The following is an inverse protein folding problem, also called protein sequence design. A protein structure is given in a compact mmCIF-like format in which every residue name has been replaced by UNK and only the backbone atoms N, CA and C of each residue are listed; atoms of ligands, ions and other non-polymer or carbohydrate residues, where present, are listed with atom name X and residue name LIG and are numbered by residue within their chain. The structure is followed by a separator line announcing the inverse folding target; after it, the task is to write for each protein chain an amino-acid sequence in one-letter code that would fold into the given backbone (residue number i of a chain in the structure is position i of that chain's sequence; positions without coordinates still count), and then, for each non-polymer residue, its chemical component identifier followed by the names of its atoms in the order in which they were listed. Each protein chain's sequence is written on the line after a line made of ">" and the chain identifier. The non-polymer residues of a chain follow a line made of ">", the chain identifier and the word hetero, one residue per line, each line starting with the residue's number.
data_IF_038093676557
#
_entry.id   IF_038093676557
#
_cell.length_a   1.000
_cell.length_b   1.000
_cell.length_c   1.000
_cell.angle_alpha   90.00
_cell.angle_beta   90.00
_cell.angle_gamma   90.00
#
_symmetry.space_group_name_H-M   'P 1'
#
loop_
_entity.id
_entity.type
_entity.pdbx_description
1 polymer ?
#
# COMPACT_ATOMS: atom_id res chain seq x y z
N UNK A 1 53.30 32.45 -3.79
CA UNK A 1 51.82 32.81 -3.45
C UNK A 1 51.46 31.77 -5.09
N UNK A 2 50.59 30.31 -4.39
CA UNK A 2 49.82 29.28 -4.65
C UNK A 2 49.22 28.24 -4.30
N UNK A 3 47.92 28.60 -4.70
CA UNK A 3 47.00 27.41 -3.95
C UNK A 3 45.24 28.86 -4.00
N UNK A 4 45.43 27.79 -5.25
CA UNK A 4 43.67 27.76 -6.34
C UNK A 4 43.65 26.58 -6.60
N UNK A 5 42.94 25.45 -5.65
CA UNK A 5 42.57 24.46 -6.82
C UNK A 5 41.71 23.60 -5.51
N UNK A 6 40.48 23.76 -5.80
CA UNK A 6 39.25 23.47 -5.14
C UNK A 6 38.95 22.50 -5.76
N UNK A 7 39.36 20.51 -5.33
CA UNK A 7 39.06 19.72 -6.26
C UNK A 7 37.69 19.53 -5.63
N UNK A 8 36.58 19.42 -6.39
CA UNK A 8 35.29 18.44 -6.08
C UNK A 8 35.42 17.56 -6.16
N UNK A 9 36.27 16.59 -4.55
CA UNK A 9 36.55 14.73 -4.85
C UNK A 9 35.17 14.69 -4.26
N UNK A 10 34.71 13.27 -5.03
CA UNK A 10 33.62 11.93 -4.95
C UNK A 10 32.29 11.96 -3.81
N UNK A 11 31.39 11.83 -4.45
CA UNK A 11 30.46 11.11 -3.74
C UNK A 11 30.49 10.13 -2.80
N UNK A 12 29.95 10.48 -2.00
CA UNK A 12 30.19 9.50 -0.78
C UNK A 12 29.69 7.92 -1.39
N UNK A 13 30.58 6.99 -1.44
CA UNK A 13 30.03 5.69 -2.27
C UNK A 13 29.83 5.03 -1.43
N UNK A 14 28.52 5.26 -0.01
CA UNK A 14 28.08 4.07 0.82
C UNK A 14 26.84 4.67 1.53
N UNK A 15 25.74 3.88 0.65
CA UNK A 15 24.07 3.97 0.42
C UNK A 15 24.04 3.32 2.26
N UNK A 16 24.05 4.29 3.52
CA UNK A 16 24.16 3.83 4.89
C UNK A 16 22.18 3.98 4.58
N UNK A 17 21.67 2.86 4.74
CA UNK A 17 20.75 3.17 5.69
C UNK A 17 20.73 3.58 6.64
N UNK A 18 20.24 4.82 7.15
CA UNK A 18 20.17 5.12 8.18
C UNK A 18 19.06 5.13 8.92
N UNK A 19 19.18 4.36 10.28
CA UNK A 19 18.16 4.01 11.41
C UNK A 19 17.16 4.58 11.32
N UNK A 20 15.90 4.94 11.51
CA UNK A 20 14.93 5.44 11.42
C UNK A 20 14.83 5.92 12.51
N UNK A 21 14.54 6.97 13.40
CA UNK A 21 15.02 7.75 14.83
C UNK A 21 13.79 7.07 15.65
N UNK A 22 13.71 6.80 16.75
CA UNK A 22 13.20 6.63 17.88
C UNK A 22 12.01 7.50 17.97
N UNK A 23 10.77 6.63 17.89
CA UNK A 23 8.88 7.46 17.82
C UNK A 23 9.18 7.98 18.96
N UNK A 24 8.39 8.97 19.13
CA UNK A 24 7.92 9.63 20.48
C UNK A 24 6.72 8.54 21.04
N UNK A 25 6.56 8.45 22.19
CA UNK A 25 5.03 8.24 22.62
C UNK A 25 4.06 8.67 22.65
N UNK A 26 3.83 10.15 21.50
CA UNK A 26 2.81 10.99 21.25
C UNK A 26 2.46 9.85 19.90
N UNK A 27 3.29 9.98 19.34
CA UNK A 27 3.62 9.53 17.67
C UNK A 27 3.39 7.48 17.51
N UNK A 28 3.12 7.30 18.34
CA UNK A 28 2.86 5.71 18.79
C UNK A 28 1.33 5.66 19.05
N UNK A 29 1.19 6.19 20.39
CA UNK A 29 -0.39 6.54 20.45
C UNK A 29 -1.21 7.09 19.18
N UNK A 30 -0.94 7.98 18.46
CA UNK A 30 -1.39 8.51 17.13
C UNK A 30 -1.95 7.74 16.34
N UNK A 31 -0.67 6.94 16.00
CA UNK A 31 -0.96 5.34 15.10
C UNK A 31 -1.60 4.57 15.01
N UNK A 32 -1.86 4.26 16.79
CA UNK A 32 -2.83 3.02 17.36
C UNK A 32 -4.03 3.95 17.18
N UNK A 33 -4.18 4.96 17.06
CA UNK A 33 -6.01 5.45 17.08
C UNK A 33 -6.44 5.60 15.84
N UNK A 34 -5.37 5.98 14.79
CA UNK A 34 -5.19 6.25 13.23
C UNK A 34 -6.20 4.63 12.69
N UNK A 35 -5.31 3.78 13.00
CA UNK A 35 -5.21 2.20 13.09
C UNK A 35 -6.61 1.33 13.43
N UNK A 36 -6.74 2.19 14.73
CA UNK A 36 -8.29 1.47 15.12
C UNK A 36 -9.87 2.02 14.26
N UNK A 37 -8.99 3.27 14.04
CA UNK A 37 -10.80 4.06 13.37
C UNK A 37 -10.31 3.46 11.94
N UNK A 38 -9.66 3.47 11.15
CA UNK A 38 -9.02 2.41 10.16
C UNK A 38 -9.73 1.34 9.68
N UNK A 39 -9.74 0.34 11.46
CA UNK A 39 -10.37 -0.74 11.53
C UNK A 39 -11.83 -0.69 11.66
N UNK A 40 -12.42 0.10 12.27
CA UNK A 40 -13.80 0.59 12.35
C UNK A 40 -14.42 0.91 11.44
N UNK A 41 -13.67 2.22 10.64
CA UNK A 41 -14.37 2.67 8.89
C UNK A 41 -14.74 1.21 8.25
N UNK A 42 -13.38 0.23 8.02
CA UNK A 42 -13.21 -0.96 7.30
C UNK A 42 -14.35 -1.83 7.69
N UNK A 43 -14.65 -1.87 8.58
CA UNK A 43 -15.78 -2.32 9.46
C UNK A 43 -17.20 -2.05 9.06
N UNK A 44 -17.54 -1.17 9.16
CA UNK A 44 -18.86 -0.06 9.26
C UNK A 44 -19.78 -0.41 7.94
N UNK A 45 -18.83 -0.40 6.94
CA UNK A 45 -18.95 -0.67 5.41
C UNK A 45 -19.33 -1.98 4.81
N UNK A 46 -20.43 -2.80 3.96
CA UNK A 46 -20.74 -4.19 3.64
C UNK A 46 -19.40 -4.21 2.69
N UNK A 47 -18.72 -5.32 2.97
CA UNK A 47 -17.60 -5.91 1.54
C UNK A 47 -18.25 -6.76 1.22
N UNK A 48 -17.99 -7.08 0.11
CA UNK A 48 -18.53 -8.23 -1.14
C UNK A 48 -17.78 -9.25 -2.15
N UNK A 49 -17.65 -9.95 -1.98
CA UNK A 49 -16.61 -11.04 -2.84
C UNK A 49 -17.40 -11.93 -3.88
N UNK A 50 -17.06 -11.52 -5.36
CA UNK A 50 -17.64 -12.23 -6.53
C UNK A 50 -16.47 -13.09 -7.24
N UNK A 51 -16.78 -14.57 -7.42
CA UNK A 51 -15.79 -15.39 -7.54
C UNK A 51 -17.04 -16.08 -8.30
N UNK A 52 -16.41 -16.86 -9.61
CA UNK A 52 -17.09 -17.80 -10.04
C UNK A 52 -16.48 -19.59 -9.99
N UNK A 53 -17.39 -20.19 -10.32
CA UNK A 53 -17.38 -21.87 -9.75
C UNK A 53 -16.56 -22.67 -10.70
N UNK A 54 -15.50 -23.84 -10.91
CA UNK A 54 -15.36 -24.58 -11.97
C UNK A 54 -14.95 -23.69 -13.21
N UNK A 55 -14.47 -24.71 -14.77
CA UNK A 55 -13.87 -24.14 -15.84
C UNK A 55 -14.71 -23.60 -16.42
N UNK A 56 -14.49 -21.69 -16.09
CA UNK A 56 -15.27 -20.85 -16.54
C UNK A 56 -14.48 -20.22 -17.86
N UNK A 57 -15.65 -20.07 -18.73
CA UNK A 57 -14.76 -19.62 -20.30
C UNK A 57 -14.97 -18.22 -20.02
N UNK A 58 -14.42 -17.31 -21.46
CA UNK A 58 -14.19 -16.22 -21.45
C UNK A 58 -15.13 -14.97 -20.97
N UNK A 59 -16.36 -15.49 -21.99
CA UNK A 59 -17.35 -14.80 -21.57
C UNK A 59 -17.68 -14.16 -19.72
N UNK A 60 -17.91 -15.59 -18.82
CA UNK A 60 -18.11 -15.45 -17.30
C UNK A 60 -17.00 -15.17 -16.84
N UNK A 61 -15.48 -15.20 -16.87
CA UNK A 61 -14.70 -14.08 -16.85
C UNK A 61 -14.74 -12.63 -17.10
N UNK A 62 -15.12 -12.52 -18.22
CA UNK A 62 -15.64 -10.95 -18.38
C UNK A 62 -16.55 -10.37 -17.18
N UNK A 63 -18.21 -11.51 -17.17
CA UNK A 63 -18.93 -10.99 -16.62
C UNK A 63 -18.60 -10.97 -15.43
N UNK A 64 -17.52 -11.80 -14.29
CA UNK A 64 -17.27 -11.75 -12.82
C UNK A 64 -16.15 -10.26 -13.27
N UNK A 65 -15.52 -9.70 -13.96
CA UNK A 65 -14.86 -8.51 -13.78
C UNK A 65 -15.53 -7.36 -13.97
N UNK A 66 -16.77 -7.40 -14.88
CA UNK A 66 -18.23 -6.12 -15.05
C UNK A 66 -19.00 -6.20 -13.71
N UNK A 67 -19.34 -7.22 -13.47
CA UNK A 67 -19.84 -7.29 -11.48
C UNK A 67 -19.10 -6.57 -10.56
N UNK A 68 -17.61 -6.89 -10.34
CA UNK A 68 -16.97 -6.75 -9.35
C UNK A 68 -16.33 -5.39 -9.82
N UNK A 69 -16.41 -4.61 -10.98
CA UNK A 69 -16.67 -3.04 -11.54
C UNK A 69 -17.70 -1.93 -10.77
N UNK A 70 -18.91 -2.71 -10.75
CA UNK A 70 -20.11 -1.90 -11.00
C UNK A 70 -19.93 -1.89 -8.97
N UNK A 71 -19.70 -2.74 -8.44
CA UNK A 71 -19.86 -3.24 -7.07
C UNK A 71 -18.51 -2.55 -6.68
N UNK A 72 -17.72 -1.60 -7.22
CA UNK A 72 -16.76 -0.94 -6.29
C UNK A 72 -17.65 0.02 -5.61
N UNK A 73 -16.78 0.42 -4.43
CA UNK A 73 -15.01 0.32 -4.12
C UNK A 73 -15.28 -0.45 -3.19
N UNK A 74 -16.26 -1.09 -2.68
CA UNK A 74 -16.26 -2.26 -1.33
C UNK A 74 -16.54 -3.87 -1.97
N UNK A 75 -16.26 -3.96 -3.43
CA UNK A 75 -15.38 -5.36 -4.01
C UNK A 75 -14.60 -5.76 -3.94
N UNK A 76 -13.97 -6.47 -3.37
CA UNK A 76 -12.73 -7.05 -3.82
C UNK A 76 -11.78 -7.75 -5.15
N UNK A 77 -10.78 -6.69 -5.99
CA UNK A 77 -10.55 -7.06 -6.94
C UNK A 77 -9.99 -7.82 -7.46
N UNK A 78 -9.10 -8.25 -6.74
CA UNK A 78 -7.94 -9.20 -6.75
C UNK A 78 -8.09 -10.22 -5.34
N UNK A 79 -9.40 -10.60 -5.79
CA UNK A 79 -9.48 -12.22 -4.98
C UNK A 79 -8.35 -13.36 -5.91
N UNK A 80 -7.68 -14.00 -4.12
CA UNK A 80 -6.82 -15.05 -4.56
C UNK A 80 -8.24 -16.44 -4.25
N UNK A 81 -8.50 -16.90 -5.40
CA UNK A 81 -9.43 -17.97 -5.24
C UNK A 81 -9.34 -19.29 -6.11
#
# INVERSE_FOLDING_TARGET
>A
GGGDLFVPGMGDPLGSSRPSLPQSKSQKRERAAAQLQAQQDFGSVPHSFVFHRGRGGRSLRQLVADVRRVMEPYTARALRV
#
